data_IF_673310626888
#
_entry.id   IF_673310626888
#
_cell.length_a   1.000
_cell.length_b   1.000
_cell.length_c   1.000
_cell.angle_alpha   90.00
_cell.angle_beta   90.00
_cell.angle_gamma   90.00
#
_symmetry.space_group_name_H-M   'P 1'
#
loop_
_entity.id
_entity.type
_entity.pdbx_description
1 polymer ?
#
# COMPACT_ATOMS: atom_id res chain seq x y z
N UNK A 1 7.22 -11.73 -19.24
CA UNK A 1 8.47 -10.93 -19.50
C UNK A 1 8.78 -10.98 -17.95
N UNK A 2 9.94 -10.68 -17.27
CA UNK A 2 10.07 -10.69 -15.79
C UNK A 2 10.00 -9.18 -15.39
N UNK A 3 9.00 -8.60 -14.93
CA UNK A 3 9.07 -7.26 -14.23
C UNK A 3 10.24 -6.85 -13.90
N UNK A 4 10.93 -5.90 -14.12
CA UNK A 4 12.04 -5.31 -13.75
C UNK A 4 11.32 -4.38 -12.45
N UNK A 5 12.49 -4.16 -11.36
CA UNK A 5 12.00 -3.47 -9.79
C UNK A 5 11.49 -1.84 -10.19
N UNK A 6 11.89 -1.82 -11.34
CA UNK A 6 11.56 -0.39 -11.64
C UNK A 6 9.76 0.15 -12.34
N UNK A 7 9.68 -0.93 -13.32
CA UNK A 7 8.51 -1.56 -13.62
C UNK A 7 7.69 -1.31 -12.38
N UNK A 8 7.77 -2.08 -11.46
CA UNK A 8 7.07 -2.43 -10.27
C UNK A 8 6.87 -1.19 -9.28
N UNK A 9 7.27 -0.41 -9.22
CA UNK A 9 7.36 1.01 -8.63
C UNK A 9 6.58 1.61 -9.28
N UNK A 10 6.38 1.65 -11.05
CA UNK A 10 6.24 2.33 -11.66
C UNK A 10 4.45 1.67 -11.79
N UNK A 11 4.02 0.68 -11.61
CA UNK A 11 2.64 -0.45 -11.66
C UNK A 11 2.35 0.24 -10.24
N UNK A 12 3.01 0.41 -8.92
CA UNK A 12 2.28 0.88 -7.81
C UNK A 12 2.45 2.55 -7.70
N UNK A 13 2.71 3.26 -8.21
CA UNK A 13 2.49 4.77 -8.46
C UNK A 13 1.51 4.62 -9.20
N UNK A 14 1.02 4.36 -10.10
CA UNK A 14 -0.14 4.48 -10.95
C UNK A 14 -1.39 3.49 -10.55
N UNK A 15 -1.26 2.62 -9.80
CA UNK A 15 -2.08 2.06 -9.05
C UNK A 15 -2.82 2.94 -7.86
N UNK A 16 -1.91 3.65 -7.35
CA UNK A 16 -1.98 4.67 -6.14
C UNK A 16 -2.65 5.66 -6.60
N UNK A 17 -2.94 6.13 -8.40
CA UNK A 17 -3.05 7.55 -8.95
C UNK A 17 -2.52 8.08 -8.74
N UNK A 18 -0.90 8.45 -8.47
CA UNK A 18 -0.02 9.66 -8.02
C UNK A 18 0.80 10.03 -9.46
N UNK A 19 1.06 10.84 -9.32
CA UNK A 19 1.79 11.61 -10.62
C UNK A 19 3.53 11.25 -9.74
N UNK A 20 4.55 11.45 -10.87
CA UNK A 20 5.84 11.08 -10.74
C UNK A 20 6.00 12.83 -9.96
N UNK A 21 5.75 13.88 -10.31
CA UNK A 21 5.58 15.13 -9.67
C UNK A 21 5.37 14.67 -8.04
N UNK A 22 4.17 14.59 -7.52
CA UNK A 22 3.54 14.31 -6.57
C UNK A 22 4.82 13.12 -5.55
N UNK A 23 5.40 11.52 -6.21
CA UNK A 23 6.14 11.08 -5.68
C UNK A 23 7.35 11.77 -5.32
N UNK A 24 8.07 12.75 -5.97
CA UNK A 24 9.40 13.03 -6.15
C UNK A 24 9.21 14.60 -5.05
N UNK A 25 8.05 14.93 -4.90
CA UNK A 25 8.06 16.05 -3.59
C UNK A 25 7.44 15.32 -2.95
N UNK A 26 7.20 14.26 -2.25
CA UNK A 26 7.10 13.50 -1.06
C UNK A 26 8.40 12.98 -0.46
N UNK A 27 9.14 12.33 -1.68
CA UNK A 27 10.59 11.94 -1.16
C UNK A 27 11.38 13.34 -0.77
N UNK A 28 11.47 14.22 -0.81
CA UNK A 28 12.10 15.46 -0.62
C UNK A 28 11.94 15.52 0.32
N UNK A 29 10.49 15.81 0.73
CA UNK A 29 9.66 16.54 1.90
C UNK A 29 10.24 15.44 2.79
N UNK A 30 10.22 13.88 2.52
CA UNK A 30 10.30 12.82 4.02
C UNK A 30 11.42 12.46 3.92
N UNK A 31 12.22 12.34 2.91
CA UNK A 31 13.44 11.56 2.78
C UNK A 31 14.76 12.50 2.31
N UNK A 32 14.62 13.32 1.98
CA UNK A 32 15.85 14.42 1.50
C UNK A 32 16.44 13.92 0.23
N UNK A 33 15.11 13.17 -0.45
CA UNK A 33 15.82 12.97 -1.59
C UNK A 33 15.37 13.59 -2.56
N UNK A 34 16.27 14.17 -2.85
CA UNK A 34 16.23 15.18 -4.90
C UNK A 34 16.27 14.66 -5.85
N UNK A 35 15.27 14.46 -6.97
CA UNK A 35 15.51 14.00 -8.02
C UNK A 35 15.04 14.91 -8.97
N UNK A 36 15.50 14.49 -10.30
CA UNK A 36 14.33 14.70 -11.65
C UNK A 36 13.70 14.11 -12.01
N UNK A 37 11.87 14.73 -12.54
CA UNK A 37 10.92 13.42 -13.31
C UNK A 37 12.00 12.86 -14.15
N UNK A 38 12.62 13.35 -15.21
CA UNK A 38 13.53 12.54 -16.00
C UNK A 38 14.23 11.10 -14.78
N UNK A 39 14.98 11.57 -13.59
CA UNK A 39 15.48 10.46 -13.28
C UNK A 39 14.64 9.01 -12.95
N UNK A 40 13.52 10.00 -12.19
CA UNK A 40 12.40 8.80 -11.67
C UNK A 40 11.71 8.15 -12.57
N UNK A 41 11.65 8.94 -13.89
CA UNK A 41 11.54 8.26 -14.83
C UNK A 41 11.90 7.24 -15.94
N UNK A 42 13.34 7.49 -15.94
CA UNK A 42 14.37 6.40 -16.31
C UNK A 42 14.49 4.97 -15.20
N UNK A 43 14.41 5.45 -14.02
CA UNK A 43 14.15 4.55 -12.93
C UNK A 43 12.99 3.72 -13.09
N UNK A 44 11.63 3.57 -13.60
CA UNK A 44 10.71 3.65 -13.66
C UNK A 44 10.68 2.44 -14.95
N UNK A 45 10.98 3.14 -16.11
CA UNK A 45 11.29 1.91 -16.95
C UNK A 45 12.32 1.09 -17.24
N UNK A 46 13.05 1.16 -16.25
CA UNK A 46 14.28 0.14 -15.76
C UNK A 46 15.86 0.24 -15.99
N UNK A 47 15.82 1.47 -16.68
CA UNK A 47 17.56 1.95 -17.35
C UNK A 47 18.39 2.78 -16.55
N UNK A 48 17.45 3.18 -15.14
CA UNK A 48 18.46 3.56 -13.92
C UNK A 48 18.30 2.54 -13.08
N UNK A 49 19.08 1.90 -11.76
CA UNK A 49 18.53 1.22 -11.50
C UNK A 49 18.28 1.71 -9.80
N UNK A 50 17.63 1.35 -9.25
CA UNK A 50 17.07 1.79 -7.59
C UNK A 50 18.35 1.78 -6.66
N UNK A 51 19.05 2.87 -5.72
CA UNK A 51 20.01 2.58 -4.70
C UNK A 51 19.18 1.88 -3.70
N UNK A 52 20.03 0.36 -2.82
CA UNK A 52 18.94 -0.32 -2.60
C UNK A 52 19.02 0.35 -0.69
N UNK A 53 19.70 0.92 -0.29
CA UNK A 53 19.30 1.49 0.83
C UNK A 53 18.99 2.85 1.65
N UNK A 54 18.93 3.69 -0.01
CA UNK A 54 18.00 5.20 0.08
C UNK A 54 16.94 5.24 -0.72
N UNK A 55 17.11 5.41 -1.76
CA UNK A 55 15.97 5.00 -2.44
C UNK A 55 14.86 4.25 -1.82
N UNK A 56 15.14 2.62 -2.37
CA UNK A 56 14.15 2.10 -2.58
C UNK A 56 13.44 1.83 -0.81
N UNK A 57 14.29 2.31 0.15
CA UNK A 57 13.10 2.15 1.74
C UNK A 57 12.10 3.41 1.17
N UNK A 58 12.74 4.50 0.46
CA UNK A 58 11.81 5.72 0.68
C UNK A 58 10.54 5.91 -0.38
N UNK A 59 11.14 5.10 -1.47
CA UNK A 59 9.93 4.78 -2.10
C UNK A 59 8.94 3.50 -1.80
N UNK A 60 9.35 2.51 -1.02
CA UNK A 60 8.32 1.76 -0.01
C UNK A 60 7.50 2.49 1.15
N UNK A 61 8.20 3.67 1.15
CA UNK A 61 7.39 4.14 2.36
C UNK A 61 6.74 5.46 1.99
N UNK A 62 7.13 6.43 1.04
CA UNK A 62 5.92 7.21 -0.28
C UNK A 62 4.93 5.79 -0.92
N UNK A 63 4.88 4.84 -0.73
CA UNK A 63 3.73 4.35 -1.49
C UNK A 63 3.18 3.28 -0.72
N UNK A 64 3.29 3.54 0.71
CA UNK A 64 2.54 2.82 2.01
C UNK A 64 2.76 0.85 1.70
N UNK A 65 3.79 0.60 1.25
CA UNK A 65 4.13 -0.58 0.48
C UNK A 65 5.60 -1.30 1.73
N UNK A 66 5.56 -2.25 1.71
CA UNK A 66 6.63 -2.97 2.39
C UNK A 66 7.59 -2.97 1.17
N UNK A 67 9.08 -3.20 1.57
CA UNK A 67 10.02 -3.43 0.52
C UNK A 67 9.88 -5.11 -0.42
N UNK A 68 9.60 -5.21 0.00
CA UNK A 68 9.23 -6.86 -0.42
C UNK A 68 8.50 -7.30 -1.48
N UNK A 69 7.20 -6.43 -1.23
CA UNK A 69 5.98 -6.06 -2.29
C UNK A 69 6.72 -6.20 -3.83
N UNK A 70 7.90 -5.49 -3.45
CA UNK A 70 8.73 -5.20 -5.01
C UNK A 70 9.03 -6.47 -5.68
N UNK A 71 9.45 -7.26 -4.60
CA UNK A 71 10.08 -8.78 -5.18
C UNK A 71 9.25 -9.79 -5.94
N UNK A 72 8.72 -9.73 -4.86
CA UNK A 72 7.33 -10.55 -4.97
C UNK A 72 6.79 -10.40 -6.00
N UNK A 73 6.25 -11.76 -6.66
CA UNK A 73 6.12 -11.73 -8.58
C UNK A 73 4.87 -10.93 -8.35
N UNK A 74 4.44 -9.77 -8.84
CA UNK A 74 3.52 -9.25 -9.23
C UNK A 74 2.44 -9.69 -10.30
N UNK A 75 1.47 -11.03 -10.40
CA UNK A 75 0.80 -11.48 -11.32
C UNK A 75 -0.39 -10.00 -11.25
N UNK A 76 0.05 -9.16 -12.17
CA UNK A 76 -0.89 -8.34 -12.52
C UNK A 76 -2.32 -8.76 -12.84
N UNK A 77 -2.76 -8.06 -11.93
CA UNK A 77 -4.54 -9.47 -12.08
C UNK A 77 -5.19 -8.50 -13.56
N UNK A 78 -4.99 -8.93 -14.34
CA UNK A 78 -6.06 -8.51 -15.86
C UNK A 78 -7.42 -8.49 -15.63
N UNK A 79 -7.36 -7.04 -15.32
CA UNK A 79 -8.56 -6.59 -15.34
C UNK A 79 -9.67 -6.29 -14.01
N UNK A 80 -9.70 -5.57 -13.18
CA UNK A 80 -10.19 -5.30 -11.83
C UNK A 80 -11.56 -5.76 -11.47
N UNK A 81 -12.09 -6.54 -10.44
CA UNK A 81 -11.47 -6.38 -9.04
C UNK A 81 -11.60 -7.50 -8.01
N UNK A 82 -10.56 -7.87 -7.49
CA UNK A 82 -10.84 -8.80 -6.41
C UNK A 82 -9.23 -8.34 -5.92
N UNK A 83 -10.37 -7.92 -4.49
CA UNK A 83 -9.05 -7.84 -3.17
C UNK A 83 -8.40 -9.45 -3.07
N UNK A 84 -7.04 -9.67 -2.38
CA UNK A 84 -6.20 -10.53 -2.08
C UNK A 84 -5.12 -10.03 -0.87
N UNK A 85 -5.77 -10.01 0.10
CA UNK A 85 -4.88 -9.77 1.64
C UNK A 85 -4.98 -11.36 2.36
N UNK A 86 -3.57 -11.72 2.14
CA UNK A 86 -2.99 -13.13 3.02
C UNK A 86 -2.52 -12.66 4.06
N UNK A 87 -3.32 -12.14 5.34
CA UNK A 87 -2.72 -12.41 6.75
C UNK A 87 -4.02 -12.84 7.50
N UNK A 88 -3.57 -14.00 7.72
CA UNK A 88 -4.03 -14.84 8.59
C UNK A 88 -4.31 -13.81 10.26
N UNK A 89 -5.16 -13.11 9.76
CA UNK A 89 -6.15 -12.78 11.32
C UNK A 89 -7.66 -12.14 11.14
N UNK A 90 -8.47 -12.94 11.59
CA UNK A 90 -9.58 -12.53 11.16
C UNK A 90 -9.64 -11.05 11.91
N UNK A 91 -9.71 -10.19 11.45
CA UNK A 91 -10.19 -8.62 12.24
C UNK A 91 -11.32 -8.70 11.39
N UNK A 92 -12.59 -8.53 12.09
CA UNK A 92 -13.43 -8.28 11.21
C UNK A 92 -13.55 -6.62 11.75
N UNK A 93 -13.92 -5.43 10.64
CA UNK A 93 -13.94 -4.37 10.93
C UNK A 93 -15.15 -4.24 10.46
N UNK A 94 -15.92 -3.80 11.64
CA UNK A 94 -16.85 -3.43 11.44
C UNK A 94 -17.05 -1.90 10.85
N UNK A 95 -17.73 -1.13 10.22
CA UNK A 95 -18.11 0.15 10.10
C UNK A 95 -18.68 0.59 10.95
N UNK A 96 -18.57 1.42 11.61
CA UNK A 96 -19.50 1.91 12.58
C UNK A 96 -20.52 2.87 12.49
N UNK A 97 -19.65 3.56 10.61
CA UNK A 97 -20.73 4.68 10.36
C UNK A 97 -21.41 4.27 9.81
N UNK A 98 -21.67 2.97 9.34
CA UNK A 98 -23.05 2.50 8.21
C UNK A 98 -23.52 1.76 9.18
N UNK A 99 -23.83 1.33 10.09
CA UNK A 99 -24.96 0.74 10.97
C UNK A 99 -25.68 1.47 11.47
N UNK A 100 -26.80 1.03 11.81
CA UNK A 100 -28.19 1.25 11.57
C UNK A 100 -28.28 1.81 13.71
N UNK A 101 -29.04 2.65 13.83
CA UNK A 101 -28.95 2.45 15.83
C UNK A 101 -29.30 1.10 16.14
N UNK A 102 -30.28 0.09 15.25
CA UNK A 102 -30.87 -1.08 16.06
C UNK A 102 -29.38 -2.12 15.70
N UNK A 103 -28.54 -2.15 14.88
CA UNK A 103 -27.44 -3.12 14.86
C UNK A 103 -26.33 -2.27 15.72
N UNK A 104 -25.83 -1.39 16.26
CA UNK A 104 -25.34 -0.78 17.23
C UNK A 104 -25.64 -1.21 18.76
N UNK A 105 -27.03 -1.03 18.58
CA UNK A 105 -27.55 -1.31 20.52
C UNK A 105 -27.35 -3.00 20.47
N UNK A 106 -27.31 -3.92 19.17
CA UNK A 106 -27.08 -5.43 19.45
C UNK A 106 -25.80 -5.83 19.45
N UNK A 107 -25.01 -5.48 19.15
CA UNK A 107 -23.54 -4.71 19.02
C UNK A 107 -23.25 -5.00 20.61
N UNK A 108 -23.39 -3.88 21.06
CA UNK A 108 -23.11 -3.24 22.65
C UNK A 108 -23.67 -4.42 23.47
N UNK A 109 -24.94 -5.03 23.35
CA UNK A 109 -25.59 -6.24 24.24
C UNK A 109 -24.71 -7.47 23.92
N UNK A 110 -24.11 -8.15 22.64
CA UNK A 110 -23.68 -9.29 22.34
C UNK A 110 -22.01 -8.68 23.52
N UNK A 111 -21.38 -7.23 23.09
CA UNK A 111 -19.81 -7.42 23.62
C UNK A 111 -19.97 -7.06 25.65
N UNK A 112 -21.57 -6.45 26.07
CA UNK A 112 -21.78 -6.73 27.71
C UNK A 112 -21.76 -8.12 28.08
N UNK A 113 -22.59 -8.66 27.55
CA UNK A 113 -22.38 -10.23 28.02
C UNK A 113 -21.08 -11.01 27.68
N UNK A 114 -20.10 -10.73 26.42
CA UNK A 114 -19.00 -11.78 26.42
C UNK A 114 -18.48 -10.89 27.64
N UNK A 115 -17.64 -9.64 27.99
CA UNK A 115 -17.41 -9.48 29.04
C UNK A 115 -17.56 -9.96 30.35
N UNK A 116 -18.82 -10.12 30.35
CA UNK A 116 -19.90 -10.86 32.13
C UNK A 116 -19.50 -12.36 32.17
N UNK A 117 -18.97 -12.61 30.85
CA UNK A 117 -18.63 -14.44 30.72
C UNK A 117 -17.05 -14.47 31.24
N UNK A 118 -16.13 -13.78 30.65
CA UNK A 118 -14.82 -13.98 31.36
C UNK A 118 -14.37 -13.56 32.80
N UNK A 119 -14.95 -13.60 33.40
CA UNK A 119 -14.83 -13.10 34.93
C UNK A 119 -15.65 -14.43 35.46
#
# INVERSE_FOLDING_TARGET
MAFSLGQRLRATRELLGMTQEQVIEQLEIKHDITMSQQTLSTIEHGKRKVEAERELPAFAAVYGKPIDYFYETLELPATHPVVSIPRKRSLVTVDLDALTQRDKLELAVELIHNVLQET
#
